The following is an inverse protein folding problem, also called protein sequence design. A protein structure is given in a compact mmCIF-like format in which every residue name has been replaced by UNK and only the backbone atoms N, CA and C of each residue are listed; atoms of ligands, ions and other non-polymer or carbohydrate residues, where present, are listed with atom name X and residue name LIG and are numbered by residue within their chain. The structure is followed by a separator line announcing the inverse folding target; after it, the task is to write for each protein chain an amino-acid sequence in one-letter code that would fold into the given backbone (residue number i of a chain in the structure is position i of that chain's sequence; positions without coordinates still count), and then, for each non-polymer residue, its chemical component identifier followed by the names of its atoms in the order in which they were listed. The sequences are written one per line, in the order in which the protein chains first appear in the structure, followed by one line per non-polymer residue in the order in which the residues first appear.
data_IF_139092905140
#
_entry.id   IF_139092905140
#
_cell.length_a   1.000
_cell.length_b   1.000
_cell.length_c   1.000
_cell.angle_alpha   90.00
_cell.angle_beta   90.00
_cell.angle_gamma   90.00
#
_symmetry.space_group_name_H-M   'P 1'
#
loop_
_entity.id
_entity.type
_entity.pdbx_description
1 polymer ?
#
# COMPACT_ATOMS: atom_id res chain seq x y z
N UNK A 1 0.93 43.31 61.97
CA UNK A 1 1.49 44.32 61.32
C UNK A 1 1.90 43.93 59.90
N UNK A 2 0.75 43.94 59.24
CA UNK A 2 0.69 44.53 57.63
C UNK A 2 2.08 43.98 56.68
N UNK A 3 2.45 43.66 55.74
CA UNK A 3 2.48 43.56 54.49
C UNK A 3 1.46 42.62 53.69
N UNK A 4 0.23 43.18 53.23
CA UNK A 4 -0.63 42.92 52.05
C UNK A 4 -0.79 43.81 51.23
N UNK A 5 0.08 43.57 49.79
CA UNK A 5 -0.07 44.58 48.75
C UNK A 5 0.62 44.36 47.66
N UNK A 6 0.10 43.85 46.76
CA UNK A 6 0.62 44.33 44.91
C UNK A 6 1.18 43.54 44.27
N UNK A 7 0.82 42.73 43.86
CA UNK A 7 1.08 41.59 42.54
C UNK A 7 -0.33 41.75 42.23
N UNK A 8 -1.40 42.98 41.38
CA UNK A 8 -2.12 42.68 39.87
C UNK A 8 -0.89 43.17 38.78
N UNK A 9 -1.01 42.64 37.56
CA UNK A 9 -0.79 42.63 36.50
C UNK A 9 -0.01 41.21 36.14
N UNK A 10 -0.09 40.70 34.91
CA UNK A 10 -1.21 41.36 33.76
C UNK A 10 -1.50 40.45 33.18
N UNK A 11 -2.47 40.03 32.48
CA UNK A 11 -3.11 39.00 31.93
C UNK A 11 -2.01 39.51 30.33
N UNK A 12 -1.44 39.25 29.73
CA UNK A 12 -0.49 39.37 28.53
C UNK A 12 -1.53 38.09 27.79
N UNK A 13 -2.39 38.49 26.73
CA UNK A 13 -2.39 37.87 25.51
C UNK A 13 -1.32 37.39 24.67
N UNK A 14 -1.37 35.85 25.40
CA UNK A 14 -0.59 35.69 24.02
C UNK A 14 -1.52 34.66 22.96
N UNK A 15 -1.86 35.81 21.88
CA UNK A 15 -2.56 35.33 21.08
C UNK A 15 -1.01 34.12 20.23
N UNK A 16 -1.65 32.94 20.40
CA UNK A 16 -0.54 31.67 19.08
C UNK A 16 -1.09 32.23 17.67
N UNK A 17 -0.80 32.99 17.30
CA UNK A 17 -0.91 32.34 15.32
C UNK A 17 -0.13 31.36 14.97
N UNK A 18 -1.72 30.74 15.39
CA UNK A 18 -1.32 29.32 14.24
C UNK A 18 -1.35 29.84 12.84
N UNK A 19 0.15 29.48 12.06
CA UNK A 19 -0.02 30.16 11.11
C UNK A 19 -0.85 28.32 10.41
N UNK A 20 -1.49 28.23 10.06
CA UNK A 20 -2.03 27.35 9.40
C UNK A 20 -1.65 27.80 7.31
N UNK A 21 -0.30 27.12 7.51
CA UNK A 21 0.09 26.48 5.94
C UNK A 21 -1.33 25.66 5.04
N UNK A 22 -1.89 26.18 4.72
CA UNK A 22 -2.81 25.46 3.89
C UNK A 22 -1.56 25.41 2.67
N UNK A 23 -0.95 24.57 2.29
CA UNK A 23 -0.52 24.28 1.29
C UNK A 23 -1.91 23.70 0.39
N UNK A 24 -2.62 24.63 -0.53
CA UNK A 24 -3.50 24.36 -1.66
C UNK A 24 -2.65 23.90 -2.57
N UNK A 25 -1.99 22.58 -2.75
CA UNK A 25 -1.74 21.79 -3.68
C UNK A 25 -3.03 21.87 -4.63
N UNK A 26 -2.97 22.49 -5.69
CA UNK A 26 -3.90 22.82 -6.75
C UNK A 26 -3.37 21.57 -7.19
N UNK A 27 -4.55 20.55 -7.62
CA UNK A 27 -4.72 19.28 -8.29
C UNK A 27 -4.62 19.94 -9.75
N UNK A 28 -3.66 20.02 -10.68
CA UNK A 28 -3.61 20.53 -12.25
C UNK A 28 -4.07 18.92 -12.66
N UNK A 29 -5.39 19.87 -13.29
CA UNK A 29 -6.07 18.84 -13.98
C UNK A 29 -5.59 18.76 -15.51
N UNK A 30 -4.82 18.09 -15.68
CA UNK A 30 -4.93 17.51 -17.02
C UNK A 30 -5.91 16.93 -17.85
N UNK A 31 -6.19 17.99 -18.66
CA UNK A 31 -7.62 17.41 -19.24
C UNK A 31 -7.02 16.22 -20.52
N UNK A 32 -7.45 15.32 -20.30
CA UNK A 32 -7.34 14.12 -20.82
C UNK A 32 -8.83 13.47 -20.70
N UNK A 33 -9.98 13.38 -22.20
CA UNK A 33 -11.92 13.26 -21.78
C UNK A 33 -11.53 11.97 -21.06
N UNK A 34 -11.45 12.14 -19.59
CA UNK A 34 -12.53 10.86 -18.95
C UNK A 34 -13.89 11.22 -18.64
N UNK A 35 -14.61 10.26 -19.19
CA UNK A 35 -16.24 10.33 -18.99
C UNK A 35 -16.24 10.49 -17.15
N UNK A 36 -17.69 11.54 -16.71
CA UNK A 36 -17.51 12.49 -15.45
C UNK A 36 -17.87 11.12 -14.45
N UNK A 37 -17.04 10.03 -14.39
CA UNK A 37 -17.17 8.90 -13.82
C UNK A 37 -15.60 9.26 -12.36
N UNK A 38 -15.88 9.31 -10.90
CA UNK A 38 -15.27 9.44 -9.86
C UNK A 38 -14.44 8.40 -10.04
N UNK A 39 -13.19 8.25 -9.93
CA UNK A 39 -11.80 7.20 -10.09
C UNK A 39 -11.78 6.65 -9.16
N UNK A 40 -10.79 5.53 -9.45
CA UNK A 40 -10.35 4.09 -8.25
C UNK A 40 -10.44 5.14 -7.11
N UNK A 41 -9.35 5.89 -6.76
CA UNK A 41 -8.52 6.51 -5.89
C UNK A 41 -9.45 7.51 -5.32
N UNK A 42 -10.12 8.25 -5.97
CA UNK A 42 -11.48 8.96 -5.28
C UNK A 42 -11.92 8.43 -4.25
N UNK A 43 -13.16 7.05 -5.02
CA UNK A 43 -13.54 6.41 -3.65
C UNK A 43 -12.90 5.54 -2.44
N UNK A 44 -11.56 5.44 -3.38
CA UNK A 44 -10.86 5.10 -1.72
C UNK A 44 -10.27 6.07 -0.78
N UNK A 45 -10.44 7.19 -0.90
CA UNK A 45 -10.22 8.06 -0.02
C UNK A 45 -11.12 8.47 0.60
N UNK A 46 -12.48 8.62 0.03
CA UNK A 46 -13.74 8.88 0.87
C UNK A 46 -14.20 7.75 1.58
N UNK A 47 -14.14 6.16 1.41
CA UNK A 47 -14.42 5.20 1.96
C UNK A 47 -13.09 4.91 3.44
N UNK A 48 -12.06 5.62 3.01
CA UNK A 48 -10.87 5.86 4.31
C UNK A 48 -11.45 6.89 5.11
N UNK A 49 -11.44 7.97 4.75
CA UNK A 49 -11.92 9.04 5.33
C UNK A 49 -13.35 8.66 5.97
N UNK A 50 -14.43 8.02 5.75
CA UNK A 50 -15.71 7.83 6.51
C UNK A 50 -15.26 6.30 7.12
N UNK A 51 -14.40 5.78 6.89
CA UNK A 51 -14.39 4.15 7.75
C UNK A 51 -14.11 4.55 9.56
N UNK A 52 -14.73 4.15 10.39
CA UNK A 52 -14.13 4.26 11.62
C UNK A 52 -13.08 3.09 11.84
N UNK A 53 -11.82 3.56 12.44
CA UNK A 53 -11.22 2.78 13.22
C UNK A 53 -11.59 1.76 14.13
N UNK A 54 -11.21 0.47 13.73
CA UNK A 54 -11.28 -0.60 14.76
C UNK A 54 -10.06 -1.09 15.13
N UNK A 55 -9.90 -1.25 16.27
CA UNK A 55 -8.74 -2.20 16.68
C UNK A 55 -9.07 -3.67 17.31
N UNK A 56 -8.42 -4.94 16.69
CA UNK A 56 -8.58 -6.06 16.40
C UNK A 56 -7.25 -6.91 17.24
N UNK A 57 -7.37 -7.56 18.07
CA UNK A 57 -6.25 -8.08 18.70
C UNK A 57 -6.20 -9.59 17.86
N UNK A 58 -4.76 -9.19 17.12
CA UNK A 58 -3.90 -10.67 16.52
C UNK A 58 -3.38 -11.21 17.81
N UNK A 59 -2.68 -11.08 19.00
CA UNK A 59 -1.97 -12.07 20.15
C UNK A 59 -1.93 -10.50 21.12
N UNK A 60 -1.32 -11.82 22.21
CA UNK A 60 -1.03 -10.91 23.68
C UNK A 60 -0.84 -8.80 23.61
N UNK A 61 0.41 -9.10 22.55
CA UNK A 61 0.80 -7.92 22.53
C UNK A 61 1.49 -7.55 20.99
N UNK A 62 0.29 -7.89 19.89
CA UNK A 62 -0.23 -7.43 18.39
C UNK A 62 -1.71 -7.45 18.22
N UNK A 63 -1.90 -5.86 17.86
CA UNK A 63 -2.79 -5.21 16.77
C UNK A 63 -3.00 -5.16 15.92
N UNK A 64 -4.39 -5.08 15.34
CA UNK A 64 -4.84 -4.91 13.45
C UNK A 64 -5.59 -3.45 14.02
N UNK A 65 -5.00 -2.78 13.13
CA UNK A 65 -5.91 -1.29 13.06
C UNK A 65 -6.17 -1.06 11.97
N UNK A 66 -7.44 -1.24 11.43
CA UNK A 66 -8.21 -1.30 10.37
C UNK A 66 -8.93 0.28 10.37
N UNK A 67 -9.48 0.72 8.39
CA UNK A 67 -10.32 1.55 8.85
C UNK A 67 -9.82 2.84 8.04
N UNK A 68 -8.30 3.54 8.36
CA UNK A 68 -7.68 4.15 7.78
C UNK A 68 -6.84 4.12 6.76
N UNK A 69 -7.07 3.65 5.47
CA UNK A 69 -6.60 3.11 4.37
C UNK A 69 -6.08 1.70 4.63
N UNK A 70 -5.06 1.18 4.05
CA UNK A 70 -4.30 -0.23 4.21
C UNK A 70 -4.44 -0.22 5.80
N UNK A 71 -4.41 -1.74 6.44
CA UNK A 71 -3.93 -2.09 7.67
C UNK A 71 -3.05 -1.59 8.41
N UNK A 72 -2.86 -1.45 9.22
CA UNK A 72 -1.58 -1.10 10.62
C UNK A 72 -1.35 -2.36 11.30
N UNK A 73 -0.20 -2.49 11.72
CA UNK A 73 -0.18 -3.70 12.70
C UNK A 73 0.84 -3.15 13.90
N UNK A 74 0.50 -3.27 14.96
CA UNK A 74 0.95 -2.47 16.03
C UNK A 74 1.64 -3.26 16.79
N UNK A 75 2.94 -3.65 17.46
CA UNK A 75 3.50 -4.45 18.25
C UNK A 75 4.26 -3.79 19.27
N UNK A 76 3.73 -4.47 20.35
CA UNK A 76 4.56 -3.82 21.85
C UNK A 76 5.79 -4.56 21.76
N UNK A 77 6.51 -3.37 22.68
CA UNK A 77 8.06 -4.11 23.49
C UNK A 77 7.95 -3.05 24.67
N UNK A 78 8.83 -3.32 25.39
CA UNK A 78 9.17 -2.82 26.76
C UNK A 78 9.47 -1.19 26.42
N UNK A 79 8.59 0.04 26.68
CA UNK A 79 8.89 1.22 26.53
C UNK A 79 8.28 1.54 25.12
N UNK A 80 8.22 0.95 24.37
CA UNK A 80 7.99 1.28 22.48
C UNK A 80 7.13 0.68 21.66
N UNK A 81 6.32 1.26 20.61
CA UNK A 81 5.30 0.57 19.62
C UNK A 81 6.61 0.47 18.47
N UNK A 82 5.94 -0.75 17.77
CA UNK A 82 6.72 -0.80 16.44
C UNK A 82 5.10 -1.10 15.81
N UNK A 83 4.82 0.24 14.53
CA UNK A 83 4.27 0.19 13.27
C UNK A 83 4.45 -0.72 12.12
N UNK A 84 3.59 -1.58 11.77
CA UNK A 84 3.77 -1.92 9.99
C UNK A 84 2.45 -0.97 9.06
N UNK A 85 3.07 -0.39 8.71
CA UNK A 85 2.34 0.88 7.82
C UNK A 85 1.72 1.59 8.65
N UNK A 86 0.78 3.15 7.83
CA UNK A 86 1.08 4.06 8.78
C UNK A 86 0.02 4.52 8.46
N UNK A 87 -0.96 3.80 7.52
CA UNK A 87 -2.44 4.75 6.82
C UNK A 87 -2.39 5.80 6.25
N UNK A 88 -3.49 6.72 6.01
CA UNK A 88 -3.21 7.75 5.05
C UNK A 88 -2.70 9.19 6.05
N UNK A 89 -2.49 10.00 5.19
CA UNK A 89 -1.97 11.15 6.32
C UNK A 89 -2.87 12.10 6.81
N UNK A 90 -4.47 12.09 6.04
CA UNK A 90 -5.19 12.89 6.98
C UNK A 90 -6.05 12.54 8.05
N UNK A 91 -5.67 11.20 8.51
CA UNK A 91 -5.98 10.72 9.79
C UNK A 91 -4.91 10.07 10.34
N UNK A 92 -3.70 10.64 10.67
CA UNK A 92 -2.22 9.95 11.15
C UNK A 92 -2.79 10.37 12.49
N UNK A 93 -3.58 11.23 13.04
CA UNK A 93 -3.59 11.57 14.47
C UNK A 93 -4.44 10.80 15.65
N UNK A 94 -5.18 10.22 14.53
CA UNK A 94 -6.71 9.47 14.77
C UNK A 94 -6.14 8.02 14.99
N UNK A 95 -5.07 7.44 13.66
CA UNK A 95 -4.38 6.35 14.26
C UNK A 95 -3.01 5.94 14.87
N UNK A 96 -2.57 7.20 15.64
CA UNK A 96 -1.40 7.28 16.14
C UNK A 96 -1.76 7.34 17.76
N UNK A 97 -3.50 7.75 17.94
CA UNK A 97 -4.50 7.79 19.48
C UNK A 97 -4.87 6.67 19.64
N UNK A 98 -5.40 5.53 18.62
CA UNK A 98 -5.36 4.15 18.57
C UNK A 98 -4.31 3.80 18.63
N UNK A 99 -3.25 3.66 18.51
CA UNK A 99 -2.20 2.53 18.95
C UNK A 99 -2.05 2.87 19.95
N UNK A 100 -1.62 4.19 20.20
CA UNK A 100 -1.23 4.43 21.89
C UNK A 100 -2.47 3.79 22.74
N UNK A 101 -3.68 3.68 22.40
CA UNK A 101 -4.77 3.23 23.38
C UNK A 101 -4.53 1.97 23.20
N UNK A 102 -4.44 1.01 22.12
CA UNK A 102 -4.01 -0.21 22.31
C UNK A 102 -2.41 -0.48 22.95
N UNK A 103 -1.84 0.16 22.96
CA UNK A 103 -0.08 -0.39 23.59
C UNK A 103 0.27 0.48 24.50
N UNK A 104 -0.05 1.29 24.75
CA UNK A 104 0.24 2.43 26.10
C UNK A 104 1.39 2.48 25.80
N UNK A 105 2.36 2.97 24.69
CA UNK A 105 3.69 2.99 24.64
C UNK A 105 3.88 3.61 23.22
N UNK A 106 4.28 4.69 23.24
CA UNK A 106 4.82 5.71 22.09
C UNK A 106 5.27 4.51 20.60
N UNK A 107 4.62 5.17 19.42
CA UNK A 107 5.50 4.43 18.69
C UNK A 107 7.40 5.15 18.15
N UNK A 108 8.17 4.18 18.53
CA UNK A 108 9.60 4.28 18.17
C UNK A 108 10.14 4.01 16.79
N UNK A 109 9.66 3.09 16.13
CA UNK A 109 10.00 2.38 14.56
C UNK A 109 8.55 1.69 13.95
N UNK A 110 8.88 2.40 12.40
CA UNK A 110 7.64 2.04 11.42
C UNK A 110 8.44 0.81 10.49
N UNK A 111 7.44 -0.34 9.78
CA UNK A 111 8.09 -1.12 8.94
C UNK A 111 6.85 -0.52 7.74
N UNK A 112 7.32 0.21 6.88
CA UNK A 112 6.39 0.19 5.63
C UNK A 112 6.87 -0.96 4.76
N UNK A 113 5.18 -1.74 4.05
CA UNK A 113 5.05 -2.80 3.41
C UNK A 113 5.10 -2.90 2.05
N UNK A 114 4.95 -1.43 1.47
CA UNK A 114 5.43 -0.95 0.14
C UNK A 114 5.01 0.57 0.11
N UNK A 115 5.01 1.30 -0.99
CA UNK A 115 5.02 2.61 -1.23
C UNK A 115 3.76 3.18 -1.33
N UNK A 116 2.46 2.72 -1.42
CA UNK A 116 0.84 3.49 -1.55
C UNK A 116 0.78 4.46 -0.12
N UNK A 117 0.05 5.54 -0.86
CA UNK A 117 0.00 6.83 0.31
C UNK A 117 -0.93 5.95 1.14
N UNK A 118 -1.68 5.40 1.80
CA UNK A 118 -2.60 4.52 2.36
C UNK A 118 -2.05 3.63 2.97
N UNK A 119 -0.83 3.42 2.57
CA UNK A 119 0.23 2.67 3.62
C UNK A 119 1.49 2.98 4.40
N UNK A 120 1.46 4.51 3.71
CA UNK A 120 2.93 5.56 4.26
C UNK A 120 2.48 6.90 4.47
N UNK A 121 1.29 7.42 3.91
CA UNK A 121 0.97 8.48 4.53
C UNK A 121 1.35 9.19 6.07
N UNK A 122 1.16 8.68 6.91
CA UNK A 122 1.69 8.67 8.30
C UNK A 122 3.19 8.78 8.44
N UNK A 123 4.22 8.23 7.43
CA UNK A 123 5.29 8.55 7.27
C UNK A 123 5.81 9.97 7.90
N UNK A 124 5.24 11.20 7.31
CA UNK A 124 5.43 12.34 7.44
C UNK A 124 4.97 12.82 8.87
N UNK A 125 4.55 11.99 9.71
CA UNK A 125 4.30 12.78 11.16
C UNK A 125 5.09 11.60 11.96
N UNK A 126 5.09 10.56 11.24
CA UNK A 126 6.00 9.74 12.32
C UNK A 126 7.63 10.20 12.28
N UNK A 127 7.94 10.36 11.03
CA UNK A 127 9.12 10.85 10.41
C UNK A 127 9.59 12.08 11.00
N UNK A 128 8.73 13.00 11.42
CA UNK A 128 9.03 13.98 12.22
C UNK A 128 9.29 14.18 13.71
N UNK A 129 7.94 13.27 14.34
CA UNK A 129 8.83 12.67 15.23
C UNK A 129 9.94 11.95 15.79
N UNK A 130 10.69 11.67 15.23
CA UNK A 130 12.07 11.05 15.18
C UNK A 130 12.01 9.59 15.07
N UNK A 131 10.64 8.78 14.80
CA UNK A 131 10.95 7.54 14.62
C UNK A 131 11.78 7.00 13.22
N UNK A 132 12.24 5.75 13.66
CA UNK A 132 12.79 5.29 12.33
C UNK A 132 11.84 4.13 11.25
N UNK A 133 11.91 5.11 10.35
CA UNK A 133 11.30 4.28 8.92
C UNK A 133 12.27 2.83 8.59
N UNK A 134 11.60 2.06 8.27
CA UNK A 134 12.28 0.67 7.71
C UNK A 134 11.47 0.41 6.54
N UNK A 135 12.27 -0.03 5.64
CA UNK A 135 11.27 -0.39 4.31
C UNK A 135 12.35 -1.54 3.18
N UNK A 136 11.67 -1.35 2.48
CA UNK A 136 12.47 -2.65 0.77
C UNK A 136 13.17 -1.04 0.29
N UNK A 137 14.28 -1.22 -0.32
CA UNK A 137 14.79 -0.01 -0.76
C UNK A 137 13.87 0.63 -2.10
N UNK A 138 13.73 -0.06 -3.01
CA UNK A 138 12.22 -0.14 -3.98
C UNK A 138 11.08 1.19 -3.20
N UNK A 139 10.82 0.35 -2.25
CA UNK A 139 10.14 1.48 -1.62
C UNK A 139 10.81 3.16 -1.05
N UNK A 140 11.58 3.08 -0.47
CA UNK A 140 12.12 4.26 -0.74
C UNK A 140 12.82 5.08 -1.95
N UNK A 141 12.98 4.48 -3.09
CA UNK A 141 13.10 5.37 -4.31
C UNK A 141 11.96 5.98 -4.82
N UNK A 142 11.00 4.58 -4.35
CA UNK A 142 9.57 5.07 -4.78
C UNK A 142 8.73 6.47 -4.37
N UNK A 143 8.84 6.76 -2.99
CA UNK A 143 8.90 7.86 -2.28
C UNK A 143 10.00 8.74 -2.66
N UNK A 144 10.87 8.59 -3.07
CA UNK A 144 11.14 10.09 -3.21
C UNK A 144 11.39 10.64 -4.95
N UNK A 145 10.24 9.56 -5.13
CA UNK A 145 9.55 9.95 -7.01
C UNK A 145 8.34 10.22 -6.87
N UNK A 146 7.50 11.09 -8.19
CA UNK A 146 6.09 11.47 -8.64
C UNK A 146 5.85 9.67 -8.51
N UNK A 147 4.78 9.27 -8.16
CA UNK A 147 3.92 8.32 -8.05
C UNK A 147 2.80 8.87 -9.46
N UNK A 148 2.56 7.32 -10.03
CA UNK A 148 1.60 7.79 -10.93
C UNK A 148 1.49 6.68 -11.65
N UNK A 149 0.04 6.46 -10.93
CA UNK A 149 -0.67 4.89 -11.24
C UNK A 149 -2.00 5.21 -12.34
N UNK A 150 -1.87 5.31 -13.63
CA UNK A 150 -3.15 6.26 -14.14
C UNK A 150 -4.31 5.39 -14.47
N UNK A 151 -4.60 4.09 -14.26
CA UNK A 151 -5.71 3.04 -14.33
C UNK A 151 -6.51 3.27 -12.82
N UNK A 152 -6.04 3.83 -11.98
CA UNK A 152 -6.46 4.41 -10.94
C UNK A 152 -7.15 5.78 -10.09
N UNK A 153 -5.62 6.37 -11.01
CA UNK A 153 -6.11 7.42 -11.09
C UNK A 153 -5.20 8.23 -10.36
N UNK A 154 -4.30 7.30 -9.23
CA UNK A 154 -3.48 7.95 -8.51
C UNK A 154 -2.48 8.82 -9.20
N UNK A 155 -1.89 10.15 -8.80
CA UNK A 155 -0.69 10.91 -8.98
C UNK A 155 -0.23 11.76 -7.56
N UNK A 156 0.88 11.39 -6.90
CA UNK A 156 1.27 11.55 -5.77
C UNK A 156 2.84 12.33 -5.76
N UNK A 157 3.11 13.36 -5.04
CA UNK A 157 4.49 13.95 -4.96
C UNK A 157 5.07 13.31 -4.38
N UNK A 158 6.45 13.90 -4.56
CA UNK A 158 8.10 13.31 -3.40
C UNK A 158 7.79 13.34 -2.12
N UNK A 159 7.58 12.46 -1.33
CA UNK A 159 7.47 12.21 0.15
C UNK A 159 8.90 13.81 0.75
N UNK A 160 8.70 14.21 1.32
CA UNK A 160 9.93 15.06 2.02
C UNK A 160 10.87 14.03 2.71
N UNK A 161 12.04 14.79 3.03
CA UNK A 161 12.96 13.66 3.88
C UNK A 161 12.98 12.88 4.96
N UNK A 162 11.94 13.70 5.86
CA UNK A 162 11.90 13.48 7.35
C UNK A 162 10.67 11.93 6.86
N UNK A 163 10.10 11.72 5.46
CA UNK A 163 8.94 10.54 5.63
C UNK A 163 9.66 9.61 5.03
N UNK A 164 10.83 9.97 4.34
CA UNK A 164 11.39 8.72 3.81
C UNK A 164 11.84 7.95 4.40
N UNK A 165 12.22 6.04 4.26
CA UNK A 165 12.56 5.32 4.87
C UNK A 165 14.57 5.38 5.70
N UNK A 166 14.84 5.56 6.55
CA UNK A 166 16.35 5.54 7.39
C UNK A 166 16.94 4.07 7.21
N UNK A 167 16.41 3.15 7.24
CA UNK A 167 16.59 2.16 7.34
C UNK A 167 16.40 1.43 6.43
N UNK A 168 17.48 0.47 4.84
CA UNK A 168 16.57 -0.48 4.37
C UNK A 168 16.94 -1.33 3.82
N UNK A 169 16.79 -2.49 2.93
CA UNK A 169 17.22 -3.71 3.03
C UNK A 169 16.40 -4.11 1.69
N UNK A 170 17.10 -5.45 0.73
CA UNK A 170 17.09 -5.42 -0.53
C UNK A 170 16.01 -6.91 0.18
N UNK A 171 16.52 -8.04 -0.21
CA UNK A 171 15.46 -8.99 0.27
C UNK A 171 15.44 -9.39 1.40
N UNK A 172 16.06 -9.29 2.74
CA UNK A 172 15.52 -9.92 4.05
C UNK A 172 16.15 -9.04 5.03
N UNK A 173 15.49 -8.95 5.93
CA UNK A 173 15.84 -8.36 7.62
C UNK A 173 15.12 -8.74 8.58
N UNK A 174 15.93 -9.36 9.52
CA UNK A 174 15.11 -9.41 10.80
C UNK A 174 15.10 -8.47 11.83
N UNK A 175 13.99 -8.49 12.48
CA UNK A 175 13.85 -7.31 13.74
C UNK A 175 13.27 -8.05 14.86
N UNK A 176 13.87 -7.64 16.12
CA UNK A 176 13.39 -8.44 17.15
C UNK A 176 12.20 -7.06 18.07
N UNK A 177 11.22 -7.15 18.70
CA UNK A 177 10.21 -6.57 19.08
C UNK A 177 9.52 -7.43 20.05
N UNK A 178 9.72 -6.51 21.76
CA UNK A 178 8.77 -7.26 22.46
C UNK A 178 8.57 -8.74 22.94
N UNK A 179 9.46 -9.57 22.45
CA UNK A 179 9.75 -11.08 22.41
C UNK A 179 9.30 -11.70 20.93
N UNK A 180 8.81 -10.66 20.24
CA UNK A 180 8.42 -11.25 18.57
C UNK A 180 10.07 -11.38 18.16
N UNK A 181 9.80 -12.25 17.00
CA UNK A 181 11.00 -11.94 15.97
C UNK A 181 10.25 -11.82 14.48
N UNK A 182 10.65 -10.40 13.99
CA UNK A 182 10.01 -10.27 13.13
C UNK A 182 11.08 -10.46 11.53
N UNK A 183 10.67 -11.16 10.53
CA UNK A 183 11.27 -11.11 9.33
C UNK A 183 10.89 -10.63 8.19
N UNK A 184 11.42 -9.84 7.83
CA UNK A 184 10.38 -8.68 6.36
C UNK A 184 11.38 -9.71 5.54
N UNK A 185 10.48 -10.13 4.40
CA UNK A 185 11.33 -10.74 3.47
C UNK A 185 10.29 -10.32 1.89
N UNK A 186 11.20 -9.45 1.16
CA UNK A 186 10.66 -9.49 -0.53
C UNK A 186 11.04 -10.37 -1.41
N UNK A 187 10.01 -10.85 -1.74
CA UNK A 187 9.97 -12.36 -2.80
C UNK A 187 9.82 -11.54 -4.77
N UNK A 188 10.26 -10.53 -4.27
CA UNK A 188 10.65 -9.44 -5.72
C UNK A 188 8.87 -8.69 -6.11
N UNK A 189 9.18 -8.32 -7.26
CA UNK A 189 8.17 -7.78 -8.11
C UNK A 189 6.67 -8.45 -7.72
N UNK A 190 5.72 -7.63 -7.11
CA UNK A 190 4.39 -7.85 -7.18
C UNK A 190 3.20 -7.45 -6.86
N UNK A 191 2.83 -6.43 -5.82
CA UNK A 191 1.50 -5.59 -5.92
C UNK A 191 2.57 -4.38 -6.20
N UNK A 192 3.99 -4.17 -6.03
CA UNK A 192 4.83 -3.10 -6.67
C UNK A 192 6.21 -3.60 -6.37
N UNK A 193 7.13 -3.63 -6.58
CA UNK A 193 8.68 -3.53 -7.05
C UNK A 193 9.11 -3.50 -5.40
N UNK A 194 8.62 -3.29 -4.64
CA UNK A 194 8.70 -3.17 -3.09
C UNK A 194 8.51 -4.07 -1.96
N UNK A 195 7.64 -4.90 -2.44
CA UNK A 195 6.69 -5.19 -1.20
C UNK A 195 7.30 -6.18 -0.15
N UNK A 196 6.98 -5.77 0.77
CA UNK A 196 7.83 -6.41 2.18
C UNK A 196 6.36 -7.68 3.08
N UNK A 197 6.69 -8.33 3.05
CA UNK A 197 6.24 -9.11 3.95
C UNK A 197 6.69 -9.92 5.49
N UNK A 198 5.89 -9.55 6.21
CA UNK A 198 6.25 -9.41 7.91
C UNK A 198 6.03 -10.72 8.87
N UNK A 199 6.42 -11.88 8.37
CA UNK A 199 6.38 -12.81 9.35
C UNK A 199 6.95 -12.51 10.69
N UNK A 200 5.86 -12.99 12.10
CA UNK A 200 5.77 -12.23 13.14
C UNK A 200 6.23 -13.84 14.40
N UNK A 201 6.88 -14.06 14.65
CA UNK A 201 6.96 -15.58 15.65
C UNK A 201 7.47 -15.26 17.00
N UNK A 202 7.02 -16.02 18.16
CA UNK A 202 6.09 -16.76 17.93
C UNK A 202 4.72 -17.17 18.03
N UNK A 203 4.10 -15.57 17.48
CA UNK A 203 2.79 -15.18 18.02
C UNK A 203 1.95 -15.63 16.53
N UNK A 204 3.03 -15.70 15.26
CA UNK A 204 2.50 -16.79 13.92
C UNK A 204 1.44 -16.23 13.10
N UNK A 205 1.99 -15.05 13.07
CA UNK A 205 1.16 -13.42 12.19
C UNK A 205 2.02 -13.05 11.03
N UNK A 206 1.17 -13.42 9.44
CA UNK A 206 1.73 -12.40 8.67
C UNK A 206 0.89 -11.18 8.48
N UNK A 207 1.64 -10.15 7.84
CA UNK A 207 1.47 -9.10 7.33
C UNK A 207 1.90 -9.41 6.30
N UNK A 208 1.06 -9.02 5.18
CA UNK A 208 1.24 -9.16 3.74
C UNK A 208 1.20 -8.07 2.98
N UNK A 209 0.69 -6.86 3.30
CA UNK A 209 0.50 -5.77 3.01
C UNK A 209 -0.72 -5.87 1.37
N UNK A 210 -0.98 -5.24 0.03
CA UNK A 210 -1.36 -5.23 -0.68
C UNK A 210 -1.06 -6.35 -1.64
N UNK A 211 0.05 -7.21 -1.34
CA UNK A 211 -0.24 -8.43 -2.08
C UNK A 211 -1.10 -9.48 -1.61
N UNK A 212 -2.14 -9.66 -1.35
CA UNK A 212 -3.43 -9.88 -0.16
C UNK A 212 -4.48 -8.51 -0.09
N UNK A 213 -5.08 -8.66 -0.65
CA UNK A 213 -6.58 -7.53 -0.40
C UNK A 213 -7.81 -8.55 -0.26
N UNK A 214 -8.03 -8.77 1.24
CA UNK A 214 -9.42 -9.90 1.72
C UNK A 214 -10.70 -9.27 1.10
N UNK A 215 -11.13 -9.73 0.10
CA UNK A 215 -12.30 -9.75 -0.26
C UNK A 215 -12.68 -8.56 -1.71
N UNK A 216 -11.51 -8.19 -2.18
CA UNK A 216 -11.39 -6.60 -3.16
C UNK A 216 -10.30 -7.59 -4.20
N UNK A 217 -10.72 -7.19 -5.82
CA UNK A 217 -9.80 -7.22 -6.40
C UNK A 217 -8.29 -6.39 -6.08
N UNK A 218 -7.56 -6.62 -6.21
CA UNK A 218 -6.24 -5.85 -5.76
C UNK A 218 -6.14 -4.80 -7.35
N UNK A 219 -5.18 -4.11 -6.95
CA UNK A 219 -4.00 -3.23 -7.56
C UNK A 219 -2.55 -4.03 -7.99
N UNK A 220 -2.80 -4.11 -9.30
CA UNK A 220 -1.39 -4.59 -10.05
C UNK A 220 -0.60 -3.31 -10.67
N UNK A 221 0.36 -2.63 -9.75
CA UNK A 221 1.40 -1.44 -9.90
C UNK A 221 2.06 -1.58 -11.13
N UNK A 222 1.83 -1.36 -12.06
CA UNK A 222 3.05 -2.29 -13.22
C UNK A 222 4.08 -0.80 -13.22
N UNK A 223 3.30 0.64 -13.21
CA UNK A 223 3.90 1.80 -12.84
C UNK A 223 5.29 1.72 -11.85
N UNK A 224 4.76 0.97 -10.75
CA UNK A 224 5.94 0.81 -9.98
C UNK A 224 6.44 -0.28 -9.90
N UNK A 225 6.71 -1.18 -10.74
CA UNK A 225 7.16 -2.29 -11.17
C UNK A 225 6.40 -3.63 -10.65
N UNK A 226 4.88 -3.01 -10.64
CA UNK A 226 4.33 -4.83 -10.07
C UNK A 226 3.90 -5.62 -11.07
N UNK A 227 3.59 -6.86 -10.87
CA UNK A 227 3.32 -8.03 -11.64
C UNK A 227 2.32 -8.97 -11.20
N UNK A 228 1.48 -8.92 -12.12
CA UNK A 228 0.41 -10.51 -11.50
C UNK A 228 1.01 -11.77 -11.20
N UNK A 229 2.24 -12.05 -11.97
CA UNK A 229 3.07 -13.04 -12.06
C UNK A 229 3.75 -13.41 -10.72
N UNK A 230 4.17 -11.96 -10.38
CA UNK A 230 4.75 -11.98 -9.12
C UNK A 230 4.09 -11.92 -7.79
N UNK A 231 2.89 -11.18 -7.98
CA UNK A 231 1.66 -11.43 -7.25
C UNK A 231 1.55 -13.31 -7.01
N UNK A 232 0.87 -13.87 -7.74
CA UNK A 232 0.93 -15.43 -7.82
C UNK A 232 2.08 -15.88 -6.83
N UNK A 233 3.52 -15.56 -7.43
CA UNK A 233 4.59 -16.56 -7.00
C UNK A 233 4.28 -15.55 -5.54
N UNK A 234 4.91 -14.81 -4.81
CA UNK A 234 4.67 -13.75 -3.74
C UNK A 234 3.14 -14.95 -3.23
N UNK A 235 2.25 -14.74 -3.41
CA UNK A 235 1.24 -16.23 -2.76
C UNK A 235 1.68 -17.25 -2.36
N UNK A 236 2.28 -17.64 -3.57
CA UNK A 236 2.83 -19.16 -3.18
C UNK A 236 3.55 -19.33 -1.96
N UNK A 237 4.68 -18.54 -2.12
CA UNK A 237 5.69 -18.24 -1.22
C UNK A 237 5.12 -18.09 0.67
N UNK A 238 4.07 -17.29 0.74
CA UNK A 238 3.45 -16.74 1.74
C UNK A 238 2.75 -18.10 2.49
N UNK A 239 2.14 -18.97 1.10
CA UNK A 239 1.51 -20.41 1.64
C UNK A 239 2.55 -21.11 2.06
N UNK A 240 3.74 -21.31 1.64
CA UNK A 240 4.62 -22.28 1.95
C UNK A 240 5.60 -21.93 3.36
N UNK A 241 4.98 -20.79 3.87
CA UNK A 241 5.63 -20.30 5.07
C UNK A 241 4.72 -20.13 6.49
N UNK A 242 3.19 -20.55 5.86
CA UNK A 242 2.09 -20.53 6.75
C UNK A 242 1.86 -21.65 7.33
N UNK A 243 0.64 -21.77 8.04
CA UNK A 243 -0.03 -22.70 8.45
C UNK A 243 -1.66 -22.40 8.43
N UNK A 244 -2.20 -23.36 9.13
CA UNK A 244 -3.93 -23.45 9.32
C UNK A 244 -4.64 -22.37 10.68
N UNK A 245 -3.29 -22.45 11.57
CA UNK A 245 -3.25 -21.39 12.66
C UNK A 245 -2.71 -19.78 12.37
N UNK A 246 -2.11 -19.92 11.61
CA UNK A 246 -1.40 -18.63 11.13
C UNK A 246 -2.82 -17.11 10.82
N UNK A 247 -2.59 -16.22 11.56
CA UNK A 247 -3.37 -15.07 11.23
C UNK A 247 -3.04 -14.16 9.95
N UNK A 248 -3.51 -14.41 9.16
CA UNK A 248 -3.11 -13.21 7.97
C UNK A 248 -3.78 -11.83 7.97
N UNK A 249 -2.46 -10.87 7.90
CA UNK A 249 -3.49 -9.47 7.72
C UNK A 249 -2.95 -8.92 6.74
N UNK A 250 -4.05 -8.86 5.85
CA UNK A 250 -3.98 -8.47 4.38
C UNK A 250 -3.80 -6.97 4.53
N UNK A 251 -2.96 -6.04 3.43
CA UNK A 251 -3.19 -4.56 3.07
C UNK A 251 -4.54 -4.43 3.52
N UNK A 252 -5.85 -4.61 3.14
CA UNK A 252 -7.27 -4.31 2.86
C UNK A 252 -7.76 -5.44 3.40
N UNK A 253 -8.97 -5.22 3.92
CA UNK A 253 -9.98 -6.08 4.74
C UNK A 253 -9.99 -6.75 6.14
N UNK A 254 -10.70 -7.87 6.54
CA UNK A 254 -10.58 -8.24 7.83
C UNK A 254 -8.98 -9.39 7.81
N UNK A 255 -8.73 -9.76 8.62
CA UNK A 255 -7.62 -10.92 8.95
C UNK A 255 -8.12 -11.98 8.83
N UNK A 256 -7.37 -12.78 7.76
CA UNK A 256 -7.58 -13.63 7.28
C UNK A 256 -7.08 -15.15 7.55
N UNK A 257 -7.53 -16.12 7.05
CA UNK A 257 -7.00 -17.24 7.52
C UNK A 257 -6.00 -17.96 6.06
N UNK A 258 -5.28 -19.32 6.37
CA UNK A 258 -4.50 -19.51 4.83
C UNK A 258 -5.42 -20.00 3.86
N UNK A 259 -6.58 -20.46 4.15
CA UNK A 259 -7.51 -20.83 3.05
C UNK A 259 -7.90 -19.60 2.58
N UNK A 260 -8.89 -18.42 2.76
CA UNK A 260 -8.46 -17.37 2.28
C UNK A 260 -7.62 -17.00 1.33
N UNK A 261 -6.48 -17.07 1.86
CA UNK A 261 -4.78 -16.38 0.79
C UNK A 261 -4.98 -17.66 -0.37
N UNK A 262 -5.61 -18.86 -0.08
CA UNK A 262 -5.70 -19.88 -1.00
C UNK A 262 -6.30 -19.59 -2.33
N UNK A 263 -7.57 -19.06 -2.06
CA UNK A 263 -9.13 -18.99 -2.52
C UNK A 263 -8.27 -17.93 -3.64
N UNK A 264 -7.62 -16.76 -2.73
CA UNK A 264 -7.48 -15.46 -3.25
C UNK A 264 -6.37 -15.54 -4.87
N UNK A 265 -5.28 -16.88 -4.27
CA UNK A 265 -4.21 -16.81 -5.46
C UNK A 265 -4.93 -17.52 -5.97
N UNK A 266 -5.86 -18.40 -6.05
CA UNK A 266 -6.21 -19.44 -6.88
C UNK A 266 -7.55 -18.35 -7.78
N UNK A 267 -7.88 -17.61 -7.46
CA UNK A 267 -8.87 -16.72 -8.01
C UNK A 267 -7.59 -16.03 -9.45
N UNK A 268 -6.48 -15.76 -8.81
CA UNK A 268 -5.95 -14.38 -9.45
C UNK A 268 -5.18 -15.04 -10.76
N UNK A 269 -5.07 -16.52 -10.47
CA UNK A 269 -3.87 -17.81 -11.33
C UNK A 269 -5.26 -17.78 -12.48
N UNK A 270 -6.69 -18.14 -12.13
CA UNK A 270 -7.69 -18.49 -13.09
C UNK A 270 -7.29 -17.15 -14.21
N UNK A 271 -7.80 -15.89 -13.19
CA UNK A 271 -7.96 -14.51 -14.02
C UNK A 271 -7.01 -14.63 -15.22
N UNK A 272 -5.58 -14.50 -14.55
CA UNK A 272 -4.45 -14.50 -15.67
C UNK A 272 -4.74 -14.89 -16.32
N UNK A 273 -4.61 -16.68 -16.19
CA UNK A 273 -4.30 -17.68 -17.79
C UNK A 273 -5.34 -17.21 -18.79
N UNK A 274 -7.12 -16.53 -17.91
CA UNK A 274 -7.91 -16.23 -19.33
C UNK A 274 -7.52 -15.22 -19.77
N UNK A 275 -7.21 -13.82 -19.03
CA UNK A 275 -6.82 -12.88 -19.96
C UNK A 275 -5.44 -13.51 -20.58
N UNK A 276 -4.45 -14.17 -20.52
CA UNK A 276 -3.64 -14.71 -21.34
C UNK A 276 -3.80 -15.39 -22.32
N UNK A 277 -4.95 -15.98 -22.50
CA UNK A 277 -5.21 -17.22 -23.62
C UNK A 277 -5.91 -15.95 -24.80
N UNK A 278 -6.65 -14.88 -24.16
CA UNK A 278 -6.96 -13.42 -24.85
C UNK A 278 -6.52 -13.19 -25.70
N UNK A 279 -4.92 -12.53 -24.82
CA UNK A 279 -3.52 -12.17 -25.72
C UNK A 279 -3.19 -12.83 -26.38
N UNK A 280 -3.01 -13.99 -26.58
CA UNK A 280 -2.63 -15.39 -27.25
C UNK A 280 -3.37 -15.44 -28.66
N UNK A 281 -4.89 -15.20 -28.37
CA UNK A 281 -5.81 -14.91 -29.20
C UNK A 281 -5.90 -13.93 -30.03
N UNK A 282 -4.75 -12.65 -30.21
CA UNK A 282 -4.62 -11.44 -30.31
C UNK A 282 -5.40 -10.56 -29.53
N UNK A 283 -6.42 -10.40 -29.15
CA UNK A 283 -7.25 -9.58 -28.34
C UNK A 283 -6.44 -8.26 -28.15
N UNK A 284 -7.53 -7.25 -28.34
CA UNK A 284 -7.51 -6.33 -27.57
C UNK A 284 -7.52 -6.13 -25.82
N UNK A 285 -7.31 -4.66 -25.19
CA UNK A 285 -7.64 -4.43 -23.81
C UNK A 285 -8.88 -4.39 -23.73
N UNK A 286 -9.80 -3.80 -24.66
CA UNK A 286 -11.13 -3.70 -25.13
C UNK A 286 -11.58 -4.47 -25.10
N UNK A 287 -11.74 -5.52 -26.03
CA UNK A 287 -11.90 -6.87 -26.17
C UNK A 287 -12.00 -7.80 -25.33
N UNK A 288 -10.57 -7.67 -24.52
CA UNK A 288 -10.60 -8.42 -23.19
C UNK A 288 -11.58 -7.77 -22.03
N UNK A 289 -11.43 -6.58 -21.92
CA UNK A 289 -12.58 -6.73 -20.74
C UNK A 289 -14.18 -7.01 -21.40
N UNK A 290 -14.25 -6.88 -22.74
CA UNK A 290 -15.92 -7.07 -22.93
C UNK A 290 -15.82 -8.48 -23.08
N UNK A 291 -15.10 -9.31 -22.93
CA UNK A 291 -15.08 -11.01 -22.75
C UNK A 291 -15.31 -11.27 -20.66
N UNK A 292 -15.30 -10.04 -20.36
CA UNK A 292 -15.45 -10.35 -18.78
C UNK A 292 -14.99 -11.09 -18.14
N UNK A 293 -13.51 -11.80 -18.21
CA UNK A 293 -12.56 -12.99 -17.30
C UNK A 293 -13.09 -13.06 -16.15
N UNK A 294 -13.20 -12.32 -15.17
CA UNK A 294 -13.39 -12.07 -13.88
C UNK A 294 -14.92 -12.41 -13.28
N UNK A 295 -15.73 -12.64 -14.52
CA UNK A 295 -17.06 -12.62 -14.14
C UNK A 295 -17.42 -13.55 -13.10
N UNK A 296 -17.09 -15.11 -12.43
CA UNK A 296 -16.98 -15.89 -12.01
C UNK A 296 -16.90 -15.53 -10.90
N UNK A 297 -16.37 -14.26 -10.40
CA UNK A 297 -15.76 -14.01 -9.34
C UNK A 297 -15.84 -12.75 -8.80
N UNK A 298 -16.84 -11.90 -9.57
CA UNK A 298 -17.48 -10.42 -9.16
C UNK A 298 -18.13 -10.48 -7.83
N UNK A 299 -18.65 -11.45 -7.81
CA UNK A 299 -19.64 -11.64 -6.54
C UNK A 299 -18.90 -11.31 -5.48
N UNK A 300 -17.64 -12.75 -5.37
CA UNK A 300 -17.47 -12.07 -4.11
C UNK A 300 -15.82 -11.11 -4.10
N UNK A 301 -15.42 -10.75 -5.40
CA UNK A 301 -14.52 -10.00 -5.01
C UNK A 301 -14.62 -8.43 -5.86
N UNK A 302 -15.46 -8.65 -6.67
CA UNK A 302 -15.84 -6.96 -7.67
C UNK A 302 -16.58 -5.92 -6.30
N UNK A 303 -16.62 -5.76 -5.25
CA UNK A 303 -17.50 -5.16 -4.59
C UNK A 303 -16.76 -4.06 -4.06
N UNK A 304 -15.11 -4.18 -4.31
CA UNK A 304 -14.38 -3.09 -3.93
C UNK A 304 -14.34 -1.99 -4.71
N UNK A 305 -13.46 -0.74 -4.03
CA UNK A 305 -12.63 -0.06 -4.87
C UNK A 305 -12.26 0.16 -6.66
N UNK A 306 -11.69 -1.59 -6.74
CA UNK A 306 -11.22 -1.92 -7.64
C UNK A 306 -12.16 -2.51 -8.83
N UNK A 307 -12.99 -2.01 -9.82
CA UNK A 307 -13.85 -2.63 -10.73
C UNK A 307 -13.19 -3.95 -10.95
N UNK A 308 -14.21 -4.75 -11.70
CA UNK A 308 -13.27 -5.82 -12.40
C UNK A 308 -13.01 -5.52 -14.05
N UNK A 309 -13.42 -4.62 -14.81
CA UNK A 309 -12.83 -3.99 -15.63
C UNK A 309 -11.66 -2.83 -15.66
N UNK A 310 -11.38 -2.73 -14.24
CA UNK A 310 -10.20 -1.80 -14.18
C UNK A 310 -8.94 -2.87 -14.09
N UNK A 311 -9.48 -3.69 -13.09
CA UNK A 311 -8.67 -5.64 -12.26
C UNK A 311 -8.16 -5.87 -13.95
N UNK A 312 -9.19 -6.40 -14.69
CA UNK A 312 -9.00 -7.02 -16.51
C UNK A 312 -7.60 -6.24 -17.18
N UNK A 313 -7.77 -4.47 -17.09
CA UNK A 313 -6.65 -4.07 -17.54
C UNK A 313 -5.68 -3.74 -17.10
N UNK A 314 -5.42 -3.76 -15.15
CA UNK A 314 -4.44 -4.23 -14.79
C UNK A 314 -3.54 -5.28 -15.06
N UNK A 315 -4.21 -6.44 -15.24
CA UNK A 315 -3.73 -8.10 -15.12
C UNK A 315 -3.05 -8.00 -16.90
N UNK A 316 -3.93 -7.41 -17.92
CA UNK A 316 -3.48 -7.08 -18.80
C UNK A 316 -2.35 -6.81 -19.69
N UNK A 317 -2.10 -5.25 -18.95
CA UNK A 317 -0.85 -4.54 -18.94
C UNK A 317 -0.17 -4.78 -18.32
N UNK A 318 -0.32 -6.12 -17.49
CA UNK A 318 1.22 -6.68 -16.68
C UNK A 318 1.93 -7.92 -17.50
N UNK A 319 0.79 -8.19 -18.22
CA UNK A 319 1.50 -9.54 -19.04
C UNK A 319 1.82 -9.25 -20.44
N UNK A 320 1.57 -7.82 -20.46
CA UNK A 320 1.92 -7.54 -22.08
C UNK A 320 3.53 -7.01 -21.95
N UNK A 321 3.49 -5.97 -20.37
CA UNK A 321 4.42 -5.56 -20.27
C UNK A 321 5.40 -6.85 -19.96
N UNK A 322 5.60 -7.65 -19.19
CA UNK A 322 6.29 -8.71 -19.04
C UNK A 322 6.99 -9.32 -20.19
N UNK A 323 5.90 -9.57 -21.16
CA UNK A 323 6.26 -9.98 -22.87
C UNK A 323 7.56 -9.17 -23.73
N UNK A 324 7.29 -7.77 -23.46
CA UNK A 324 8.14 -6.98 -23.94
C UNK A 324 10.05 -6.98 -23.37
N UNK A 325 9.81 -7.43 -21.91
CA UNK A 325 10.89 -7.27 -21.31
C UNK A 325 12.17 -8.70 -21.91
N UNK A 326 11.14 -9.63 -22.22
CA UNK A 326 11.59 -10.92 -22.34
C UNK A 326 12.08 -11.06 -23.91
N UNK A 327 12.37 -10.23 -24.89
CA UNK A 327 12.82 -9.90 -26.28
C UNK A 327 14.28 -9.50 -26.27
N UNK A 328 15.06 -10.21 -26.42
CA UNK A 328 16.38 -9.58 -27.08
C UNK A 328 16.40 -8.29 -27.53
N UNK A 329 17.70 -7.63 -27.57
CA UNK A 329 17.23 -5.90 -27.50
C UNK A 329 17.39 -5.49 -29.06
N UNK A 330 17.59 -6.82 -29.78
CA UNK A 330 17.95 -7.00 -31.74
C UNK A 330 16.80 -6.33 -32.16
N UNK A 331 15.19 -6.07 -31.61
CA UNK A 331 14.09 -6.28 -32.04
C UNK A 331 13.73 -4.15 -31.84
N UNK A 332 14.31 -3.65 -31.10
CA UNK A 332 14.04 -2.48 -30.04
C UNK A 332 14.45 -1.38 -31.38
N UNK A 333 15.16 -1.64 -32.59
CA UNK A 333 16.03 -0.91 -33.38
C UNK A 333 14.88 -0.30 -35.19
N UNK A 334 14.02 -1.58 -35.06
CA UNK A 334 13.16 -1.50 -36.43
C UNK A 334 11.87 -0.06 -36.54
N UNK A 335 11.54 -0.15 -34.90
CA UNK A 335 10.20 0.74 -35.05
C UNK A 335 10.19 1.52 -35.09
N UNK A 336 11.70 2.67 -34.78
CA UNK A 336 12.09 4.16 -35.08
C UNK A 336 12.28 4.20 -36.58
N UNK A 337 12.54 3.41 -37.76
CA UNK A 337 12.99 4.12 -39.04
C UNK A 337 11.60 3.70 -39.86
N UNK A 338 10.52 3.74 -39.49
CA UNK A 338 9.39 4.02 -40.51
C UNK A 338 8.23 5.51 -40.22
N UNK A 339 9.01 6.58 -39.35
CA UNK A 339 8.43 7.43 -39.11
C UNK A 339 9.30 8.49 -39.80
N UNK A 340 9.55 9.02 -41.09
CA UNK A 340 11.20 9.66 -41.31
C UNK A 340 11.47 9.42 -43.00
N UNK A 341 10.20 9.78 -43.79
CA UNK A 341 10.31 10.42 -45.28
C UNK A 341 8.72 10.32 -45.94
N UNK A 342 8.40 11.67 -45.97
CA UNK A 342 7.24 12.40 -46.42
C UNK A 342 7.59 13.97 -46.56
N UNK A 343 8.42 14.27 -46.73
CA UNK A 343 8.65 15.63 -47.35
C UNK A 343 9.53 15.98 -48.45
N UNK A 344 9.57 15.90 -49.66
CA UNK A 344 9.79 16.74 -50.83
C UNK A 344 8.84 17.19 -51.92
#
# INVERSE_FOLDING_TARGET
MNILQNARLSLAFIQTFVFAVVISGTISRAAGQAGTGETVIQKAIEQFESSPLKTTALDKDIWMLSGDGGNVTAIVAEGSTLLIDSGVDSRVSELNAASFKATWRPVTRLVNTHCHFDHTGGNVYFGSEGVTIIAQENVKKQLSSVQNVAFVGLHDGRYPTQALPTVTYSNRMTLNQGGEKLTLVNYGPAHTDGDTIVYIAPANVAVVGDIFSNHFYPIVDVASGGSIDGMIHSLDQILAQTDEQTKIVPGHGPVASRSDLQEYRDMLAQVRQRIKVLIAAGKTIDETVAAAPTKDFDAKWGSGYVPPDVFTKMVFSSLVSSSSASLPSEYSLSAKKSIGRTQR
#
